data_IF_740099636365
#
_entry.id   IF_740099636365
#
_cell.length_a   1.000
_cell.length_b   1.000
_cell.length_c   1.000
_cell.angle_alpha   90.00
_cell.angle_beta   90.00
_cell.angle_gamma   90.00
#
_symmetry.space_group_name_H-M   'P 1'
#
loop_
_entity.id
_entity.type
_entity.pdbx_description
1 polymer ?
#
# COMPACT_ATOMS: atom_id res chain seq x y z
N UNK A 1 10.72 -11.94 8.21
CA UNK A 1 10.48 -11.48 6.90
C UNK A 1 8.73 -10.86 6.72
N UNK A 2 8.23 -10.47 6.67
CA UNK A 2 6.70 -10.11 7.24
C UNK A 2 5.72 -10.37 5.93
N UNK A 3 5.29 -11.67 6.21
CA UNK A 3 4.31 -12.94 5.21
C UNK A 3 3.16 -12.60 5.35
N UNK A 4 2.80 -11.36 5.97
CA UNK A 4 0.86 -11.41 6.48
C UNK A 4 0.75 -9.92 6.20
N UNK A 5 -0.46 -9.80 5.99
CA UNK A 5 -1.35 -8.48 6.33
C UNK A 5 -1.02 -7.77 7.83
N UNK A 6 -1.33 -8.80 8.77
CA UNK A 6 -1.51 -8.08 9.85
C UNK A 6 -0.13 -7.85 10.31
N UNK A 7 0.66 -8.45 10.31
CA UNK A 7 2.12 -8.20 10.09
C UNK A 7 2.53 -7.06 9.39
N UNK A 8 2.22 -7.12 8.35
CA UNK A 8 2.97 -5.20 7.89
C UNK A 8 2.42 -4.50 8.49
N UNK A 9 0.62 -4.69 9.25
CA UNK A 9 0.36 -3.57 9.25
C UNK A 9 0.52 -2.99 10.53
N UNK A 10 1.11 -3.60 11.58
CA UNK A 10 1.78 -3.22 12.55
C UNK A 10 3.17 -3.37 12.72
N UNK A 11 3.88 -3.30 11.89
CA UNK A 11 5.14 -3.36 11.35
C UNK A 11 5.73 -1.79 11.36
N UNK A 12 6.71 -1.41 12.09
CA UNK A 12 6.95 0.00 11.61
C UNK A 12 6.35 1.04 10.83
N UNK A 13 5.67 2.25 10.90
CA UNK A 13 5.03 2.68 9.02
C UNK A 13 5.46 3.95 9.65
N UNK A 14 5.35 4.88 8.58
CA UNK A 14 5.65 6.32 8.26
C UNK A 14 4.14 7.03 8.20
N UNK A 15 3.32 6.10 7.65
CA UNK A 15 2.01 6.81 6.96
C UNK A 15 1.01 6.17 7.89
N UNK A 16 -0.09 6.95 8.07
CA UNK A 16 -1.62 6.05 8.80
C UNK A 16 -2.56 5.50 7.94
N UNK A 17 -2.92 4.18 8.45
CA UNK A 17 -3.97 3.42 7.46
C UNK A 17 -5.21 2.97 8.82
N UNK A 18 -6.00 2.99 8.35
CA UNK A 18 -7.55 2.90 8.89
C UNK A 18 -8.27 1.57 8.92
N UNK A 19 -7.99 0.36 9.05
CA UNK A 19 -8.51 -1.08 8.82
C UNK A 19 -9.05 -1.82 9.45
N UNK A 20 -10.01 -2.36 9.38
CA UNK A 20 -10.97 -2.86 10.82
C UNK A 20 -9.89 -4.26 10.74
N UNK A 21 -9.67 -5.28 11.49
CA UNK A 21 -8.96 -6.17 12.23
C UNK A 21 -9.04 -7.41 11.08
N UNK A 22 -10.72 -8.02 10.71
CA UNK A 22 -11.18 -8.86 9.96
C UNK A 22 -10.52 -8.69 9.04
N UNK A 23 -10.04 -7.56 8.20
CA UNK A 23 -10.24 -7.46 6.88
C UNK A 23 -8.95 -7.74 6.44
N UNK A 24 -7.82 -8.31 6.97
CA UNK A 24 -6.17 -8.80 7.34
C UNK A 24 -6.37 -10.23 6.48
N UNK A 25 -7.52 -11.26 7.47
CA UNK A 25 -7.07 -12.42 6.78
C UNK A 25 -8.19 -12.78 5.47
N UNK A 26 -8.83 -11.71 4.85
CA UNK A 26 -9.59 -11.09 3.89
C UNK A 26 -8.43 -11.17 2.57
N UNK A 27 -7.69 -9.80 3.27
CA UNK A 27 -6.40 -9.53 2.15
C UNK A 27 -5.65 -10.55 1.64
N UNK A 28 -5.25 -10.97 3.25
CA UNK A 28 -4.27 -12.10 2.57
C UNK A 28 -4.71 -13.67 1.84
N UNK A 29 -6.35 -13.78 2.07
CA UNK A 29 -6.76 -14.91 1.15
C UNK A 29 -6.56 -14.50 -0.23
N UNK A 30 -7.29 -13.40 -0.42
CA UNK A 30 -7.18 -12.95 -1.52
C UNK A 30 -5.66 -12.48 -2.43
N UNK A 31 -5.25 -11.69 -1.87
CA UNK A 31 -3.71 -11.52 -2.21
C UNK A 31 -2.52 -11.90 -2.07
N UNK A 32 -2.43 -13.02 -0.94
CA UNK A 32 -0.97 -13.52 -0.83
C UNK A 32 -0.12 -14.26 -1.63
N UNK A 33 -0.98 -14.77 -3.05
CA UNK A 33 -0.64 -15.27 -3.84
C UNK A 33 0.86 -14.50 -4.36
N UNK A 34 0.21 -12.58 -4.48
CA UNK A 34 1.28 -12.26 -5.28
C UNK A 34 2.33 -11.18 -4.27
N UNK A 35 2.42 -11.80 -3.08
CA UNK A 35 3.40 -10.99 -1.89
C UNK A 35 4.81 -11.50 -2.73
N UNK A 36 5.44 -10.36 -2.61
CA UNK A 36 7.01 -10.92 -2.90
C UNK A 36 7.53 -11.01 -4.61
N UNK A 37 6.00 -10.68 -4.97
CA UNK A 37 5.83 -10.56 -6.90
C UNK A 37 6.10 -9.57 -7.50
N UNK A 38 7.02 -9.49 -8.61
CA UNK A 38 7.26 -8.49 -9.55
C UNK A 38 5.73 -8.63 -10.03
N UNK A 39 4.40 -7.48 -9.61
CA UNK A 39 3.41 -7.36 -9.82
C UNK A 39 2.88 -5.37 -10.01
N UNK A 40 1.61 -5.51 -10.34
CA UNK A 40 1.58 -4.14 -10.74
C UNK A 40 0.51 -3.71 -9.91
N UNK A 41 0.57 -3.31 -8.67
CA UNK A 41 -0.66 -2.34 -7.94
C UNK A 41 -1.43 -1.28 -8.00
N UNK A 42 -2.51 -1.14 -8.12
CA UNK A 42 -3.11 0.24 -7.78
C UNK A 42 -3.77 0.53 -6.83
N UNK A 43 -3.78 1.80 -6.04
CA UNK A 43 -5.48 2.21 -5.35
C UNK A 43 -5.70 3.13 -4.97
N UNK A 44 -6.75 3.36 -5.25
CA UNK A 44 -7.72 4.44 -5.94
C UNK A 44 -8.49 5.02 -4.20
N UNK A 45 -7.99 6.53 -4.21
CA UNK A 45 -8.60 6.51 -2.70
C UNK A 45 -7.12 6.74 -1.95
N UNK A 46 -6.23 7.00 -2.21
CA UNK A 46 -4.68 6.64 -1.12
C UNK A 46 -4.96 7.38 0.47
N UNK A 47 -5.94 8.47 0.54
CA UNK A 47 -5.27 9.05 1.75
C UNK A 47 -4.21 9.36 2.49
N UNK A 48 -4.07 8.87 3.62
CA UNK A 48 -2.85 8.69 4.67
C UNK A 48 -1.70 8.54 3.80
N UNK A 49 -1.97 6.94 3.15
CA UNK A 49 -1.02 6.36 2.18
C UNK A 49 -0.63 4.97 3.42
N UNK A 50 -1.01 5.48 4.31
CA UNK A 50 -0.66 3.92 5.49
C UNK A 50 -0.68 2.92 4.18
N UNK A 51 -1.80 2.31 4.18
CA UNK A 51 -1.91 1.41 2.99
C UNK A 51 -0.95 0.86 1.77
N UNK A 52 -1.00 1.72 1.08
CA UNK A 52 0.35 2.13 0.17
C UNK A 52 1.59 1.64 0.90
N UNK A 53 1.58 2.04 1.72
CA UNK A 53 3.19 1.67 2.59
C UNK A 53 3.24 -0.13 2.90
N UNK A 54 1.64 -0.11 3.75
CA UNK A 54 1.77 -1.27 3.55
C UNK A 54 1.60 -2.53 2.65
N UNK A 55 1.41 -2.09 1.47
CA UNK A 55 1.33 -2.69 0.20
C UNK A 55 2.83 -3.11 -0.07
N UNK A 56 3.68 -1.99 -0.10
CA UNK A 56 5.03 -2.14 -0.04
C UNK A 56 5.56 -3.37 0.30
N UNK A 57 5.59 -3.49 1.22
CA UNK A 57 6.26 -4.04 2.72
C UNK A 57 5.77 -5.90 2.35
N UNK A 58 4.04 -6.25 1.84
CA UNK A 58 4.13 -7.34 1.38
C UNK A 58 4.66 -7.57 -0.14
N UNK A 59 4.55 -6.30 -1.55
CA UNK A 59 4.67 -7.04 -2.45
C UNK A 59 6.28 -6.87 -2.56
N UNK A 60 6.96 -6.42 -1.99
CA UNK A 60 8.05 -5.98 -1.91
C UNK A 60 8.81 -4.75 -2.79
N UNK A 61 10.31 -4.91 -2.93
CA UNK A 61 10.48 -3.55 -3.81
C UNK A 61 10.64 -3.66 -5.48
N UNK A 62 10.32 -4.77 -5.97
CA UNK A 62 10.37 -4.93 -7.05
C UNK A 62 8.68 -5.04 -7.90
N UNK A 63 7.53 -4.73 -6.75
CA UNK A 63 5.91 -4.09 -7.25
C UNK A 63 6.49 -2.87 -7.96
N UNK A 64 5.42 -2.92 -8.93
CA UNK A 64 5.09 -1.54 -9.20
C UNK A 64 3.93 -0.71 -8.47
N UNK A 65 3.90 -0.02 -7.89
CA UNK A 65 2.94 0.93 -6.84
C UNK A 65 2.21 1.72 -7.41
N UNK A 66 0.87 2.17 -6.82
CA UNK A 66 0.92 3.79 -8.14
C UNK A 66 -0.88 3.92 -7.06
N UNK A 67 -0.98 4.95 -7.09
CA UNK A 67 -2.03 5.41 -6.48
C UNK A 67 -2.74 6.69 -6.97
N UNK A 68 -3.74 6.93 -6.80
CA UNK A 68 -5.12 8.10 -7.01
C UNK A 68 -5.19 8.73 -5.93
N UNK A 69 -5.40 10.13 -5.64
CA UNK A 69 -6.12 10.35 -5.11
C UNK A 69 -6.27 12.07 -5.59
N UNK A 70 -7.41 12.43 -4.59
CA UNK A 70 -7.41 14.42 -5.11
C UNK A 70 -6.86 14.98 -4.73
N UNK A 71 -6.32 14.62 -3.31
CA UNK A 71 -5.42 15.66 -2.13
C UNK A 71 -4.16 15.51 -3.08
N UNK A 72 -3.45 17.17 -3.10
CA UNK A 72 -2.26 16.97 -3.89
C UNK A 72 -1.15 16.92 -2.71
N UNK A 73 -1.22 16.77 -1.66
CA UNK A 73 -0.36 16.08 -0.39
C UNK A 73 0.09 14.92 -0.79
N UNK A 74 -0.49 14.00 -1.18
CA UNK A 74 -0.63 12.15 -1.53
C UNK A 74 0.50 12.65 -2.54
N UNK A 75 1.01 13.24 -3.12
CA UNK A 75 2.59 13.10 -3.92
C UNK A 75 3.66 12.86 -3.16
N UNK A 76 3.66 13.57 -1.84
CA UNK A 76 4.75 13.21 -0.85
C UNK A 76 5.07 11.35 -0.84
N UNK A 77 4.04 10.45 -1.24
CA UNK A 77 4.45 9.42 -1.17
C UNK A 77 5.54 8.76 -2.07
N UNK A 78 5.70 8.83 -3.12
CA UNK A 78 6.80 9.43 -4.32
C UNK A 78 8.16 9.42 -3.82
N UNK A 79 8.35 10.72 -3.10
CA UNK A 79 9.27 11.05 -2.69
C UNK A 79 9.91 10.78 -1.61
N UNK A 80 8.45 9.56 -0.03
CA UNK A 80 9.43 8.97 0.00
C UNK A 80 9.22 7.44 -0.11
N UNK A 81 9.29 7.40 -1.19
CA UNK A 81 9.46 5.89 -1.74
C UNK A 81 8.37 4.72 -1.54
N UNK A 82 7.56 5.24 -1.02
CA UNK A 82 6.40 4.17 -0.68
C UNK A 82 5.90 3.64 -2.30
N UNK A 83 5.51 4.93 -3.01
CA UNK A 83 4.90 4.50 -4.29
C UNK A 83 6.03 4.94 -5.32
N UNK A 84 5.60 4.45 -6.53
CA UNK A 84 6.48 4.35 -7.76
C UNK A 84 5.99 5.98 -8.45
N UNK A 85 4.33 5.56 -8.37
CA UNK A 85 3.58 6.91 -8.85
C UNK A 85 2.27 7.28 -7.96
N UNK A 86 2.17 8.92 -7.69
CA UNK A 86 0.67 8.86 -7.29
C UNK A 86 0.56 10.38 -8.60
N UNK A 87 -0.88 9.58 -9.15
CA UNK A 87 -1.72 11.06 -9.85
C UNK A 87 -2.72 11.23 -8.89
N UNK A 88 -2.42 13.06 -8.86
CA UNK A 88 -3.68 13.24 -8.54
C UNK A 88 -4.56 13.71 -9.53
N UNK A 89 -5.97 13.28 -9.46
CA UNK A 89 -7.21 13.44 -10.01
C UNK A 89 -8.74 12.92 -9.08
N UNK A 90 -9.26 13.55 -9.55
CA UNK A 90 -10.74 12.70 -9.46
C UNK A 90 -10.88 11.46 -9.81
N UNK A 91 -11.11 10.59 -8.92
CA UNK A 91 -11.96 9.15 -9.88
C UNK A 91 -13.09 9.16 -10.27
#
# INVERSE_FOLDING_TARGET
MIKTYREAYFSERRFDSDKWDHYFEIYDHLLSRWYGRDISYLEIGVQNGGSLEVARKLFGPKAKIAGVDIDPACKRLETAGVADKVVIGSQ
#
